data_IF_061249247506
#
_entry.id   IF_061249247506
#
_cell.length_a   1.000
_cell.length_b   1.000
_cell.length_c   1.000
_cell.angle_alpha   90.00
_cell.angle_beta   90.00
_cell.angle_gamma   90.00
#
_symmetry.space_group_name_H-M   'P 1'
#
loop_
_entity.id
_entity.type
_entity.pdbx_description
1 polymer ?
#
# COMPACT_ATOMS: atom_id res chain seq x y z
N UNK A 1 -49.54 23.15 -43.62
CA UNK A 1 -49.73 22.72 -42.26
C UNK A 1 -47.97 22.46 -42.10
N UNK A 2 -47.35 22.71 -41.62
CA UNK A 2 -45.85 22.12 -41.30
C UNK A 2 -45.70 21.84 -39.78
N UNK A 3 -45.69 20.15 -39.89
CA UNK A 3 -45.16 20.00 -38.61
C UNK A 3 -43.23 20.33 -38.38
N UNK A 4 -43.35 21.02 -37.44
CA UNK A 4 -41.71 20.57 -36.79
C UNK A 4 -41.88 19.99 -35.80
N UNK A 5 -41.41 18.69 -36.19
CA UNK A 5 -40.76 17.32 -35.19
C UNK A 5 -39.55 18.34 -34.49
N UNK A 6 -39.82 18.60 -33.39
CA UNK A 6 -38.29 18.53 -31.97
C UNK A 6 -37.89 17.41 -32.11
N UNK A 7 -36.49 16.54 -32.42
CA UNK A 7 -36.28 15.73 -31.79
C UNK A 7 -35.35 16.66 -30.90
N UNK A 8 -35.45 16.41 -29.23
CA UNK A 8 -34.68 16.21 -28.52
C UNK A 8 -33.80 15.59 -28.44
N UNK A 9 -32.48 15.71 -28.46
CA UNK A 9 -31.33 15.86 -28.11
C UNK A 9 -31.07 15.41 -26.27
N UNK A 10 -31.89 14.20 -26.00
CA UNK A 10 -31.62 14.25 -24.15
C UNK A 10 -30.73 12.77 -24.20
N UNK A 11 -29.75 12.74 -23.44
CA UNK A 11 -28.89 11.40 -23.23
C UNK A 11 -27.93 10.84 -24.12
N UNK A 12 -26.86 11.71 -23.94
CA UNK A 12 -25.00 11.12 -23.64
C UNK A 12 -24.41 12.22 -23.13
N UNK A 13 -24.75 11.91 -21.88
CA UNK A 13 -23.54 12.42 -20.99
C UNK A 13 -23.48 11.84 -19.75
N UNK A 14 -23.69 10.24 -19.51
CA UNK A 14 -23.03 9.71 -18.36
C UNK A 14 -22.40 8.65 -18.49
N UNK A 15 -21.22 8.06 -19.43
CA UNK A 15 -20.76 7.25 -19.04
C UNK A 15 -18.97 6.99 -18.98
N UNK A 16 -18.61 8.45 -19.36
CA UNK A 16 -17.24 8.79 -19.20
C UNK A 16 -16.48 8.78 -17.52
N UNK A 17 -17.17 8.65 -16.81
CA UNK A 17 -16.73 8.64 -15.33
C UNK A 17 -15.93 7.77 -14.89
N UNK A 18 -16.91 6.62 -15.05
CA UNK A 18 -16.38 5.22 -13.90
C UNK A 18 -15.39 4.62 -14.14
N UNK A 19 -14.66 4.63 -15.75
CA UNK A 19 -13.93 3.72 -16.31
C UNK A 19 -12.48 4.39 -15.64
N UNK A 20 -12.34 5.59 -15.49
CA UNK A 20 -11.13 6.40 -15.18
C UNK A 20 -11.05 6.51 -13.83
N UNK A 21 -12.42 6.52 -12.71
CA UNK A 21 -11.78 6.19 -11.30
C UNK A 21 -11.23 5.02 -11.42
N UNK A 22 -11.83 3.41 -11.89
CA UNK A 22 -11.38 2.43 -11.29
C UNK A 22 -9.89 2.49 -12.08
N UNK A 23 -9.70 2.85 -13.25
CA UNK A 23 -8.35 2.97 -13.47
C UNK A 23 -7.44 3.48 -12.64
N UNK A 24 -7.71 4.53 -11.54
CA UNK A 24 -7.07 5.42 -11.01
C UNK A 24 -6.62 4.22 -9.86
N UNK A 25 -7.64 3.61 -9.13
CA UNK A 25 -7.41 3.00 -8.08
C UNK A 25 -6.88 1.62 -8.33
N UNK A 26 -6.51 0.83 -9.74
CA UNK A 26 -6.26 -0.15 -10.07
C UNK A 26 -4.53 0.68 -10.43
N UNK A 27 -3.88 1.41 -10.61
CA UNK A 27 -2.84 2.22 -10.65
C UNK A 27 -2.30 2.27 -9.22
N UNK A 28 -3.45 3.16 -8.51
CA UNK A 28 -2.61 3.02 -7.55
C UNK A 28 -1.73 1.73 -6.32
N UNK A 29 -3.47 0.62 -6.49
CA UNK A 29 -2.93 -0.23 -5.87
C UNK A 29 -1.49 -1.30 -6.31
N UNK A 30 -1.47 -1.13 -8.06
CA UNK A 30 0.25 -1.31 -8.60
C UNK A 30 1.02 -1.00 -7.92
N UNK A 31 0.97 0.34 -7.37
CA UNK A 31 2.91 1.06 -7.04
C UNK A 31 2.44 0.92 -5.73
N UNK A 32 1.44 0.74 -5.21
CA UNK A 32 1.85 0.30 -3.54
C UNK A 32 2.25 -1.20 -3.57
N UNK A 33 1.58 -2.31 -4.06
CA UNK A 33 2.17 -3.34 -4.61
C UNK A 33 3.94 -3.03 -4.53
N UNK A 34 4.42 -3.10 -6.09
CA UNK A 34 5.45 -2.72 -6.13
C UNK A 34 6.26 -1.78 -4.89
N UNK A 35 5.41 -1.00 -4.61
CA UNK A 35 6.78 -0.29 -3.46
C UNK A 35 6.66 -1.50 -2.38
N UNK A 36 5.85 -1.77 -1.94
CA UNK A 36 6.04 -3.37 -0.96
C UNK A 36 7.22 -4.54 -0.89
N UNK A 37 7.32 -4.69 -2.04
CA UNK A 37 8.82 -5.36 -2.89
C UNK A 37 10.12 -4.34 -2.60
N UNK A 38 9.63 -3.05 -2.67
CA UNK A 38 10.64 -2.53 -2.88
C UNK A 38 11.27 -2.13 -1.12
N UNK A 39 10.36 -2.47 -0.04
CA UNK A 39 10.31 -1.85 1.35
C UNK A 39 11.03 -3.39 2.09
N UNK A 40 10.22 -4.64 1.03
CA UNK A 40 11.42 -6.25 1.84
C UNK A 40 12.58 -6.57 1.24
N UNK A 41 12.73 -5.85 0.29
CA UNK A 41 14.52 -5.94 -0.27
C UNK A 41 14.62 -5.27 0.27
N UNK A 42 14.67 -3.50 0.63
CA UNK A 42 15.52 -2.79 1.36
C UNK A 42 15.15 -3.54 3.20
N UNK A 43 14.39 -4.01 3.77
CA UNK A 43 14.40 -4.90 4.64
C UNK A 43 15.18 -6.12 4.78
N UNK A 44 15.81 -6.88 3.87
CA UNK A 44 16.04 -7.94 3.69
C UNK A 44 17.99 -6.81 3.81
N UNK A 45 18.48 -6.16 3.02
CA UNK A 45 19.57 -5.63 2.45
C UNK A 45 19.88 -4.96 3.99
N UNK A 46 19.34 -4.79 4.81
CA UNK A 46 19.08 -3.93 6.49
C UNK A 46 18.96 -2.39 6.47
N UNK A 47 19.05 -2.16 4.93
CA UNK A 47 18.70 -0.25 4.63
C UNK A 47 17.17 0.18 5.12
N UNK A 48 17.26 0.17 6.54
CA UNK A 48 16.21 0.59 7.13
C UNK A 48 16.20 2.15 7.81
N UNK A 49 17.31 2.75 7.50
CA UNK A 49 17.35 4.65 6.82
C UNK A 49 16.89 4.34 5.77
N UNK A 50 16.63 3.93 5.10
CA UNK A 50 16.20 4.70 3.21
C UNK A 50 14.71 4.04 3.29
N UNK A 51 14.30 2.92 4.15
CA UNK A 51 13.23 3.42 4.56
C UNK A 51 12.37 4.15 4.92
N UNK A 52 13.12 4.88 5.69
CA UNK A 52 12.28 5.80 6.60
C UNK A 52 12.23 7.33 5.92
N UNK A 53 13.45 7.25 5.14
CA UNK A 53 13.59 8.57 4.35
C UNK A 53 12.86 8.52 3.35
N UNK A 54 12.26 7.55 2.79
CA UNK A 54 11.39 7.29 1.97
C UNK A 54 10.05 7.30 2.18
N UNK A 55 9.82 7.12 3.99
CA UNK A 55 8.03 7.42 4.25
C UNK A 55 7.44 8.43 4.36
N UNK A 56 6.23 8.33 4.19
CA UNK A 56 5.43 9.46 3.76
C UNK A 56 5.79 10.30 5.20
N UNK A 57 5.20 11.71 5.29
CA UNK A 57 5.46 12.31 6.89
C UNK A 57 4.75 11.70 8.44
N UNK A 58 3.56 11.34 8.02
CA UNK A 58 2.90 10.39 9.02
C UNK A 58 3.63 9.42 9.55
N UNK A 59 4.20 8.55 8.62
CA UNK A 59 5.39 7.41 9.35
C UNK A 59 6.57 8.11 10.06
N UNK A 60 7.24 9.25 9.47
CA UNK A 60 8.11 9.75 9.83
C UNK A 60 8.47 10.14 11.18
N UNK A 61 6.82 11.10 11.65
CA UNK A 61 6.67 11.67 13.06
C UNK A 61 5.73 10.49 13.83
N UNK A 62 5.38 9.51 13.49
CA UNK A 62 5.07 8.48 14.12
C UNK A 62 6.50 7.49 15.03
N UNK A 63 7.53 7.41 14.21
CA UNK A 63 8.40 6.48 14.60
C UNK A 63 9.76 7.12 14.38
N UNK A 64 10.91 6.82 15.08
CA UNK A 64 12.15 7.52 14.85
C UNK A 64 12.68 6.59 14.17
N UNK A 65 13.88 6.49 13.36
CA UNK A 65 14.75 5.47 12.86
C UNK A 65 15.83 4.56 13.71
N UNK A 66 15.90 5.15 14.87
CA UNK A 66 16.19 4.41 15.62
C UNK A 66 15.00 2.85 15.74
N UNK A 67 14.08 3.41 16.76
CA UNK A 67 13.16 2.74 17.03
C UNK A 67 12.55 1.64 15.64
N UNK A 68 12.22 2.03 14.89
CA UNK A 68 11.85 1.43 13.80
C UNK A 68 13.23 0.10 13.18
N UNK A 69 14.77 0.65 13.20
CA UNK A 69 15.44 -0.41 13.64
C UNK A 69 15.93 -1.44 14.34
N UNK A 70 15.30 -0.93 15.58
CA UNK A 70 15.30 -1.82 16.38
C UNK A 70 14.21 -3.03 16.17
N UNK A 71 12.95 -2.39 15.76
CA UNK A 71 11.78 -3.13 15.43
C UNK A 71 12.68 -4.30 14.65
N UNK A 72 12.88 -3.60 13.16
CA UNK A 72 13.11 -4.52 11.96
C UNK A 72 14.02 -6.03 12.83
N UNK A 73 14.94 -5.03 13.17
CA UNK A 73 15.92 -6.27 13.73
C UNK A 73 15.47 -7.12 14.31
N UNK A 74 14.76 -6.92 15.44
CA UNK A 74 13.55 -7.43 16.33
C UNK A 74 12.78 -8.84 15.70
N UNK A 75 12.36 -8.40 14.26
CA UNK A 75 11.33 -9.15 13.26
C UNK A 75 12.70 -9.88 12.76
N UNK A 76 13.63 -9.56 12.12
CA UNK A 76 14.59 -10.51 11.55
C UNK A 76 15.34 -11.02 12.39
N UNK A 77 15.44 -11.11 14.02
CA UNK A 77 15.62 -12.12 14.63
C UNK A 77 14.90 -12.98 15.16
N UNK A 78 13.52 -13.08 15.01
CA UNK A 78 12.85 -13.74 15.55
C UNK A 78 12.09 -14.82 14.36
N UNK A 79 11.79 -14.09 13.07
CA UNK A 79 10.93 -14.98 12.19
C UNK A 79 12.58 -15.14 10.80
N UNK A 80 13.69 -13.95 10.99
CA UNK A 80 14.08 -14.55 9.84
C UNK A 80 13.97 -13.64 8.63
N UNK A 81 14.35 -14.20 7.32
CA UNK A 81 14.04 -13.10 5.82
C UNK A 81 12.93 -13.87 5.62
N UNK A 82 12.29 -12.36 4.94
CA UNK A 82 11.30 -12.55 4.31
C UNK A 82 11.26 -13.52 2.53
N UNK A 83 10.05 -14.74 2.48
CA UNK A 83 10.28 -15.62 1.65
C UNK A 83 9.81 -15.40 0.30
N UNK A 84 8.57 -15.54 0.93
CA UNK A 84 7.29 -15.45 -0.08
C UNK A 84 5.86 -14.51 0.64
N UNK A 85 5.07 -14.22 -0.15
CA UNK A 85 3.82 -14.07 0.09
C UNK A 85 2.53 -14.02 -0.81
N UNK A 86 1.11 -14.74 -0.31
CA UNK A 86 -0.12 -14.59 -1.14
C UNK A 86 -0.25 -13.97 -1.79
N UNK A 87 -0.97 -13.50 -2.87
CA UNK A 87 -1.48 -12.28 -3.23
C UNK A 87 -2.37 -11.34 -1.65
N UNK A 88 -2.25 -9.85 -1.83
CA UNK A 88 -3.01 -9.42 -0.87
C UNK A 88 -4.08 -8.76 -1.04
N UNK A 89 -4.80 -8.99 0.00
CA UNK A 89 -6.04 -8.17 0.25
C UNK A 89 -5.99 -6.74 0.25
N UNK A 90 -6.63 -6.30 -0.69
CA UNK A 90 -6.74 -4.84 -0.14
C UNK A 90 -7.52 -3.72 -0.39
N UNK A 91 -7.29 -2.66 -0.06
CA UNK A 91 -8.22 -1.39 -0.26
C UNK A 91 -7.47 0.28 -0.22
N UNK A 92 -8.87 0.75 -0.83
CA UNK A 92 -8.37 1.64 -1.61
C UNK A 92 -8.98 3.21 -1.66
N UNK A 93 -8.72 3.90 -0.40
CA UNK A 93 -9.67 4.94 -0.07
C UNK A 93 -9.64 6.62 -0.86
N UNK A 94 -10.01 7.18 -1.69
CA UNK A 94 -9.66 8.36 -2.31
C UNK A 94 -10.33 9.31 -1.52
N UNK A 95 -9.17 10.10 -1.33
CA UNK A 95 -9.51 11.77 -0.53
C UNK A 95 -8.83 12.54 -1.08
N UNK A 96 -8.79 14.04 -0.36
CA UNK A 96 -9.04 15.15 -1.39
C UNK A 96 -6.87 14.84 -1.57
N UNK A 97 -6.45 14.71 -0.55
CA UNK A 97 -5.03 14.49 -0.22
C UNK A 97 -4.57 13.46 -1.47
N UNK A 98 -4.59 12.96 -2.00
CA UNK A 98 -4.36 11.41 -2.86
C UNK A 98 -4.83 10.62 -2.23
N UNK A 99 -4.60 9.01 -2.89
CA UNK A 99 -5.69 7.71 -2.70
C UNK A 99 -4.45 7.17 -1.16
N UNK A 100 -5.55 6.50 -0.50
CA UNK A 100 -4.73 5.49 0.76
C UNK A 100 -5.04 4.17 -0.18
N UNK A 101 -3.96 3.13 -0.08
CA UNK A 101 -3.83 1.78 0.02
C UNK A 101 -3.53 1.23 0.74
N UNK A 102 -4.68 0.42 1.45
CA UNK A 102 -3.94 -0.62 2.52
C UNK A 102 -3.31 -2.42 1.77
N UNK A 103 -2.57 -2.57 2.05
CA UNK A 103 -2.33 -4.14 1.66
C UNK A 103 -1.98 -4.96 2.54
N UNK A 104 -2.44 -5.71 2.85
CA UNK A 104 -2.60 -7.30 3.81
C UNK A 104 -2.00 -8.59 3.00
N UNK A 105 -0.99 -8.99 3.19
CA UNK A 105 -0.31 -10.08 3.28
C UNK A 105 0.00 -11.34 4.04
N UNK A 106 -0.70 -12.43 3.88
CA UNK A 106 -0.31 -13.45 4.51
C UNK A 106 1.21 -14.22 3.70
N UNK A 107 2.51 -13.43 4.93
CA UNK A 107 3.77 -13.48 4.69
C UNK A 107 4.16 -14.97 5.13
N UNK A 108 5.37 -15.51 4.56
CA UNK A 108 6.02 -16.83 5.01
C UNK A 108 7.40 -16.35 5.02
N UNK A 109 8.34 -16.59 5.98
CA UNK A 109 9.28 -15.66 6.81
C UNK A 109 10.60 -17.52 7.26
N UNK A 110 11.94 -16.91 6.66
CA UNK A 110 12.30 -18.44 7.30
C UNK A 110 11.98 -19.48 8.69
N UNK A 111 11.57 -18.48 9.42
CA UNK A 111 11.13 -18.93 10.55
C UNK A 111 9.74 -19.18 11.22
N UNK A 112 8.93 -18.90 10.12
CA UNK A 112 7.04 -18.81 10.66
C UNK A 112 6.25 -18.02 9.92
N UNK A 113 5.07 -17.78 9.61
CA UNK A 113 4.10 -17.38 8.89
C UNK A 113 4.11 -15.89 10.00
N UNK A 114 3.57 -14.86 9.00
CA UNK A 114 3.16 -13.60 9.26
C UNK A 114 2.13 -13.03 8.67
N UNK A 115 1.49 -12.03 9.52
CA UNK A 115 0.63 -11.19 8.28
C UNK A 115 1.21 -10.01 8.63
N UNK A 116 1.58 -9.31 7.33
CA UNK A 116 2.01 -8.28 6.98
C UNK A 116 0.78 -6.85 6.57
N UNK A 117 0.37 -6.04 7.08
CA UNK A 117 -0.24 -4.77 6.64
C UNK A 117 0.54 -3.50 6.19
N UNK A 118 0.52 -3.28 5.22
CA UNK A 118 1.36 -2.17 4.26
C UNK A 118 0.06 -0.97 4.29
N UNK A 119 0.36 -0.05 4.90
CA UNK A 119 -0.68 1.51 4.30
C UNK A 119 0.45 2.20 3.69
N UNK A 120 0.02 2.76 2.33
CA UNK A 120 1.04 3.87 1.60
C UNK A 120 -0.13 5.13 1.22
N UNK A 121 0.14 5.91 1.20
CA UNK A 121 -0.55 7.05 0.66
C UNK A 121 0.18 7.26 -0.55
N UNK A 122 -0.17 7.37 -1.75
CA UNK A 122 -0.02 7.19 -3.31
C UNK A 122 -0.72 8.77 -3.48
N UNK A 123 0.17 9.86 -4.00
CA UNK A 123 0.19 11.14 -4.47
C UNK A 123 0.48 11.10 -6.35
N UNK A 124 -0.28 11.50 -7.24
CA UNK A 124 0.19 11.55 -8.74
C UNK A 124 1.06 9.58 -8.74
N UNK A 125 0.62 9.37 -8.81
CA UNK A 125 1.10 7.90 -8.32
C UNK A 125 2.55 7.20 -7.47
N UNK A 126 3.02 8.51 -7.08
CA UNK A 126 3.68 7.93 -6.47
C UNK A 126 3.36 7.24 -4.57
N UNK A 127 3.47 6.54 -4.37
CA UNK A 127 3.83 5.66 -3.17
C UNK A 127 5.01 6.18 -1.83
N UNK A 128 4.54 6.86 -0.53
CA UNK A 128 4.82 6.65 0.19
C UNK A 128 4.24 5.96 1.56
N UNK A 129 5.46 5.30 2.55
CA UNK A 129 4.84 4.44 3.44
C UNK A 129 4.35 5.73 4.49
N UNK A 130 3.13 4.96 4.58
CA UNK A 130 1.92 5.83 5.95
C UNK A 130 2.35 4.81 7.39
N UNK A 131 2.42 3.23 7.13
CA UNK A 131 1.83 2.73 8.08
C UNK A 131 2.58 1.15 7.84
N UNK A 132 3.43 0.06 8.44
CA UNK A 132 3.76 -0.82 8.42
C UNK A 132 3.34 -1.36 9.98
N UNK A 133 2.52 -2.90 10.29
CA UNK A 133 2.44 -3.91 10.99
C UNK A 133 2.71 -5.17 10.76
N UNK A 134 3.53 -5.96 11.34
CA UNK A 134 3.75 -6.85 11.07
C UNK A 134 3.13 -7.76 12.84
N UNK A 135 2.37 -8.55 12.18
CA UNK A 135 1.90 -10.01 13.16
C UNK A 135 1.98 -11.11 12.81
N UNK A 136 2.72 -12.15 13.95
CA UNK A 136 2.93 -13.68 13.99
C UNK A 136 3.11 -13.77 15.60
N UNK A 137 2.67 -15.56 15.57
CA UNK A 137 2.93 -15.72 17.07
C UNK A 137 3.74 -15.54 17.46
N UNK A 138 4.75 -16.05 16.40
CA UNK A 138 6.50 -16.10 16.94
C UNK A 138 7.29 -14.43 17.27
N UNK A 139 6.54 -13.72 16.97
CA UNK A 139 6.98 -12.64 17.98
C UNK A 139 6.51 -12.06 19.13
N UNK A 140 5.34 -12.84 19.85
CA UNK A 140 4.34 -13.06 20.93
C UNK A 140 5.36 -14.03 21.62
N UNK A 141 5.82 -15.05 21.36
CA UNK A 141 6.63 -16.03 22.23
C UNK A 141 7.67 -15.44 23.35
N UNK A 142 7.50 -15.68 24.28
CA UNK A 142 9.04 -14.78 25.09
C UNK A 142 9.73 -16.35 25.75
#
# INVERSE_FOLDING_TARGET
>A
MKRRIFLGVVGVIFIVGIPLVAMSCSRAREAAEAASQEFRSRMTSGAYKEIIQAAGPEFQTSTTELDFTKAMEGVKQRLGRWQSSEAPTWKVFAGTSGQTVTLVYNSHFERGAAIEEFVWRVQRGRPALAGYHVKSSALVAQ
#
